data_IF_139185517644
#
_entry.id   IF_139185517644
#
_cell.length_a   1.000
_cell.length_b   1.000
_cell.length_c   1.000
_cell.angle_alpha   90.00
_cell.angle_beta   90.00
_cell.angle_gamma   90.00
#
_symmetry.space_group_name_H-M   'P 1'
#
loop_
_entity.id
_entity.type
_entity.pdbx_description
1 polymer ?
#
# COMPACT_ATOMS: atom_id res chain seq x y z
N UNK A 1 7.87 21.22 -3.06
CA UNK A 1 7.39 21.24 -1.69
C UNK A 1 7.42 20.41 -1.12
N UNK A 2 7.61 20.32 0.34
CA UNK A 2 7.42 19.03 0.79
C UNK A 2 6.20 18.20 1.47
N UNK A 3 5.11 19.19 0.31
CA UNK A 3 3.81 18.95 0.50
C UNK A 3 3.63 17.16 -0.48
N UNK A 4 4.19 17.00 -1.79
CA UNK A 4 4.13 16.24 -2.36
C UNK A 4 5.09 15.01 -1.93
N UNK A 5 4.38 13.79 -1.53
CA UNK A 5 5.63 12.60 -0.87
C UNK A 5 4.61 11.43 -0.52
N UNK A 6 5.49 9.77 -0.99
CA UNK A 6 4.69 8.70 -1.09
C UNK A 6 4.28 8.40 -0.08
N UNK A 7 2.83 8.38 0.34
CA UNK A 7 1.97 7.61 1.70
C UNK A 7 1.27 6.49 1.01
N UNK A 8 1.85 5.16 2.08
CA UNK A 8 1.69 3.77 1.98
C UNK A 8 0.48 4.03 2.39
N UNK A 9 -0.80 3.03 1.56
CA UNK A 9 -1.71 2.68 2.16
C UNK A 9 -2.59 1.63 2.58
N UNK A 10 -2.00 1.49 3.31
CA UNK A 10 -1.63 0.31 4.44
C UNK A 10 -2.87 -0.81 4.31
N UNK A 11 -4.30 -0.11 4.47
CA UNK A 11 -5.39 -0.82 4.01
C UNK A 11 -5.92 -0.94 2.65
N UNK A 12 -5.21 -0.63 1.90
CA UNK A 12 -5.73 -0.96 0.23
C UNK A 12 -5.93 -2.14 0.03
N UNK A 13 -6.99 -2.70 -0.66
CA UNK A 13 -7.31 -3.93 -1.33
C UNK A 13 -6.47 -4.74 -2.30
N UNK A 14 -6.10 -3.38 -2.89
CA UNK A 14 -4.95 -3.90 -3.96
C UNK A 14 -3.42 -4.24 -3.36
N UNK A 15 -3.08 -4.08 -2.05
CA UNK A 15 -1.88 -4.35 -1.36
C UNK A 15 -2.27 -5.90 -1.16
N UNK A 16 -0.92 -6.98 -1.56
CA UNK A 16 -0.77 -8.06 -0.82
C UNK A 16 -0.21 -8.34 0.55
N UNK A 17 -1.08 -9.12 0.96
CA UNK A 17 -0.82 -9.50 2.46
C UNK A 17 0.71 -9.55 2.38
N UNK A 18 1.59 -8.50 3.18
CA UNK A 18 2.88 -8.83 3.43
C UNK A 18 3.72 -8.34 4.57
N UNK A 19 4.37 -8.55 5.10
CA UNK A 19 5.65 -8.33 6.38
C UNK A 19 5.47 -6.47 6.04
N UNK A 20 5.72 -5.82 5.13
CA UNK A 20 6.25 -4.76 4.61
C UNK A 20 6.29 -3.65 5.37
N UNK A 21 7.20 -3.21 6.01
CA UNK A 21 7.51 -2.18 6.82
C UNK A 21 7.75 -0.68 6.26
N UNK A 22 6.49 0.05 6.41
CA UNK A 22 6.30 1.00 6.05
C UNK A 22 6.66 2.27 6.88
N UNK A 23 7.87 2.11 8.04
CA UNK A 23 8.41 2.77 8.91
C UNK A 23 9.26 3.89 8.11
N UNK A 24 10.36 3.79 6.70
CA UNK A 24 10.68 4.60 6.17
C UNK A 24 9.91 5.70 5.42
N UNK A 25 8.95 5.53 5.26
CA UNK A 25 7.68 6.55 4.59
C UNK A 25 7.73 7.26 5.90
N UNK A 26 6.57 6.82 6.98
CA UNK A 26 6.57 7.34 8.65
C UNK A 26 7.56 8.39 8.31
N UNK A 27 9.23 7.84 8.59
CA UNK A 27 9.82 8.76 9.21
C UNK A 27 10.01 10.36 8.04
N UNK A 28 9.74 10.02 6.57
CA UNK A 28 9.78 11.14 5.63
C UNK A 28 8.73 11.81 6.00
N UNK A 29 7.09 11.35 6.31
CA UNK A 29 6.24 12.14 7.06
C UNK A 29 6.44 13.25 7.74
N UNK A 30 6.95 12.43 9.34
CA UNK A 30 7.79 12.93 10.37
C UNK A 30 8.68 14.38 9.82
N UNK A 31 9.78 13.87 8.91
CA UNK A 31 10.84 15.00 8.49
C UNK A 31 10.22 16.18 7.73
N UNK A 32 9.04 16.31 6.69
CA UNK A 32 8.94 17.23 5.96
C UNK A 32 7.95 17.46 6.84
N UNK A 33 6.78 16.76 8.05
CA UNK A 33 5.95 18.02 8.82
C UNK A 33 6.85 18.90 9.58
N UNK A 34 8.06 18.56 9.68
CA UNK A 34 8.97 19.54 11.03
C UNK A 34 9.34 20.51 9.98
N UNK A 35 10.10 20.13 8.69
CA UNK A 35 10.68 20.82 7.77
C UNK A 35 10.52 20.75 6.30
N UNK A 36 9.39 21.18 5.93
CA UNK A 36 8.73 21.40 4.31
C UNK A 36 9.92 21.16 3.34
N UNK A 37 11.40 21.52 3.76
CA UNK A 37 12.25 21.90 2.73
C UNK A 37 13.62 20.83 3.07
N UNK A 38 13.35 20.18 4.18
CA UNK A 38 14.25 19.08 4.88
C UNK A 38 15.25 18.42 3.42
N UNK A 39 14.38 17.61 2.77
CA UNK A 39 14.34 16.70 1.91
C UNK A 39 13.85 17.09 0.68
N UNK A 40 14.73 17.15 -0.86
CA UNK A 40 14.53 16.98 -1.78
C UNK A 40 14.44 15.46 -2.58
N UNK A 41 14.88 14.65 -2.49
CA UNK A 41 14.58 13.65 -3.06
C UNK A 41 14.59 12.59 -1.80
N UNK A 42 13.80 11.29 -2.23
CA UNK A 42 13.28 9.93 -1.14
C UNK A 42 13.32 9.26 -2.03
N UNK A 43 14.15 7.74 -1.60
CA UNK A 43 14.27 7.01 -2.25
C UNK A 43 14.00 5.30 -1.37
N UNK A 44 13.42 4.69 -1.78
CA UNK A 44 13.16 3.32 -1.20
C UNK A 44 13.19 1.93 -2.13
N UNK A 45 14.06 1.06 -1.86
CA UNK A 45 14.31 -0.37 -1.89
C UNK A 45 13.69 -1.41 -1.72
N UNK A 46 12.15 -2.05 -2.42
CA UNK A 46 11.61 -2.97 -2.07
C UNK A 46 12.78 -4.05 -2.17
N UNK A 47 12.56 -5.05 -1.06
CA UNK A 47 12.78 -6.32 -0.71
C UNK A 47 12.51 -7.49 -0.36
N UNK A 48 11.08 -7.25 -0.68
CA UNK A 48 9.92 -8.28 -0.91
C UNK A 48 9.36 -8.17 -2.29
N UNK A 49 8.65 -9.20 -3.08
CA UNK A 49 7.95 -9.96 -3.98
C UNK A 49 6.65 -8.95 -2.92
N UNK A 50 6.00 -8.69 -4.22
CA UNK A 50 4.32 -7.94 -3.40
C UNK A 50 4.31 -7.13 -4.47
N UNK A 51 2.63 -6.71 -4.09
CA UNK A 51 1.48 -5.25 -4.49
C UNK A 51 1.21 -4.62 -3.47
N UNK A 52 1.76 -2.96 -4.12
CA UNK A 52 2.18 -2.10 -2.82
C UNK A 52 1.48 -0.56 -3.04
N UNK A 53 0.72 0.15 -2.70
CA UNK A 53 -0.39 0.92 -3.19
C UNK A 53 0.40 2.22 -2.15
N UNK A 54 0.68 3.19 -2.79
CA UNK A 54 0.93 4.50 -2.05
C UNK A 54 0.29 5.81 -2.85
N UNK A 55 -0.35 6.63 -2.53
CA UNK A 55 -0.77 8.05 -2.39
C UNK A 55 0.43 9.33 -2.22
N UNK A 56 0.08 10.47 -3.09
CA UNK A 56 0.34 11.75 -2.85
C UNK A 56 -0.01 12.50 -1.87
N UNK A 57 0.64 12.21 -0.23
CA UNK A 57 0.59 13.10 0.83
C UNK A 57 -0.37 14.40 0.08
N UNK A 58 -0.33 15.45 -0.69
CA UNK A 58 -1.23 16.45 -1.23
C UNK A 58 -2.55 15.88 -1.40
N UNK A 59 -3.09 14.88 -2.09
CA UNK A 59 -3.65 14.27 -2.71
C UNK A 59 -4.35 12.68 -2.89
N UNK A 60 -4.39 12.66 -1.23
CA UNK A 60 -4.65 10.93 -1.01
C UNK A 60 -5.34 10.15 -2.13
N UNK A 61 -6.36 10.98 -2.46
CA UNK A 61 -8.14 10.21 -2.84
C UNK A 61 -7.70 9.88 -4.31
N UNK A 62 -6.90 11.00 -5.27
CA UNK A 62 -6.44 10.87 -6.52
C UNK A 62 -5.78 10.80 -6.65
N UNK A 63 -4.71 10.74 -6.28
CA UNK A 63 -3.23 10.42 -6.84
C UNK A 63 -2.65 9.27 -5.91
N UNK A 64 -3.32 8.75 -6.43
CA UNK A 64 -2.66 6.96 -6.31
C UNK A 64 -1.84 6.27 -7.05
N UNK A 65 -0.42 5.26 -6.52
CA UNK A 65 0.69 4.55 -7.22
C UNK A 65 -0.12 2.94 -7.28
N UNK A 66 0.51 2.26 -7.28
CA UNK A 66 0.39 0.94 -7.43
C UNK A 66 2.04 0.22 -7.76
N UNK A 67 2.49 -0.27 -7.36
CA UNK A 67 3.75 -1.19 -7.72
C UNK A 67 3.84 -1.84 -7.30
N UNK A 68 3.85 -3.04 -8.45
CA UNK A 68 4.00 -4.69 -8.34
C UNK A 68 5.20 -5.09 -8.38
N UNK A 69 5.96 -5.55 -7.32
CA UNK A 69 7.65 -6.17 -7.19
C UNK A 69 7.16 -7.41 -7.44
N UNK A 70 8.21 -8.08 -8.18
CA UNK A 70 8.11 -8.94 -9.03
C UNK A 70 9.16 -10.23 -8.34
N UNK A 71 9.01 -11.80 -8.13
CA UNK A 71 10.11 -12.35 -7.44
C UNK A 71 11.40 -12.35 -8.36
N UNK A 72 12.60 -12.72 -7.90
CA UNK A 72 13.67 -12.63 -8.91
C UNK A 72 13.93 -13.65 -10.03
N UNK A 73 12.81 -14.69 -9.91
CA UNK A 73 12.38 -15.61 -11.14
C UNK A 73 11.77 -15.26 -11.77
N UNK A 74 11.01 -13.97 -11.86
CA UNK A 74 10.45 -13.48 -12.90
C UNK A 74 11.05 -12.14 -13.31
N UNK A 75 10.33 -11.94 -14.26
CA UNK A 75 11.01 -10.61 -15.29
C UNK A 75 9.65 -9.71 -15.65
N UNK A 76 9.63 -8.30 -15.09
CA UNK A 76 9.07 -7.31 -15.48
C UNK A 76 8.31 -7.26 -16.78
N UNK A 77 7.06 -6.62 -17.10
CA UNK A 77 6.57 -6.85 -19.06
C UNK A 77 7.51 -5.43 -19.14
N UNK A 78 7.67 -5.93 -20.64
CA UNK A 78 8.57 -4.84 -21.36
C UNK A 78 7.97 -3.34 -21.90
N UNK A 79 6.60 -3.75 -22.00
CA UNK A 79 5.54 -2.60 -22.86
C UNK A 79 5.81 -1.45 -21.79
N UNK A 80 5.64 -0.99 -20.96
CA UNK A 80 6.23 -0.07 -20.43
C UNK A 80 6.69 0.02 -18.66
N UNK A 81 7.38 0.50 -18.36
CA UNK A 81 7.85 0.53 -16.64
C UNK A 81 6.90 0.89 -15.30
N UNK A 82 6.06 2.12 -16.82
CA UNK A 82 4.86 2.58 -15.59
C UNK A 82 3.73 2.92 -16.79
N UNK A 83 2.23 2.75 -16.37
CA UNK A 83 1.34 2.27 -16.72
C UNK A 83 0.27 3.15 -15.97
N UNK A 84 -0.50 3.93 -17.19
CA UNK A 84 -1.72 4.59 -16.26
C UNK A 84 -2.50 3.45 -15.24
N UNK A 85 -3.04 4.16 -14.08
CA UNK A 85 -3.89 3.22 -13.20
C UNK A 85 -5.39 2.99 -14.61
N UNK A 86 -5.68 1.63 -14.65
CA UNK A 86 -6.46 1.04 -15.72
C UNK A 86 -6.81 -0.02 -15.05
N UNK A 87 -8.06 -0.38 -14.66
CA UNK A 87 -7.94 -2.10 -14.43
C UNK A 87 -7.30 -3.09 -15.15
N UNK A 88 -7.31 -2.85 -16.70
CA UNK A 88 -6.47 -3.35 -17.72
C UNK A 88 -4.79 -3.61 -17.25
N UNK A 89 -4.58 -2.55 -17.17
CA UNK A 89 -2.99 -2.60 -16.60
C UNK A 89 -3.02 -3.22 -15.18
N UNK A 90 -3.56 -2.77 -14.55
CA UNK A 90 -3.59 -3.56 -13.37
C UNK A 90 -3.70 -5.62 -13.50
N UNK A 91 -4.75 -6.41 -14.41
CA UNK A 91 -4.64 -7.20 -14.70
C UNK A 91 -3.68 -7.80 -15.45
N UNK A 92 -2.81 -6.99 -16.35
CA UNK A 92 -1.94 -6.92 -17.01
C UNK A 92 -0.38 -7.40 -16.17
N UNK A 93 -0.52 -6.59 -14.97
CA UNK A 93 0.47 -6.82 -13.91
C UNK A 93 -0.05 -8.24 -12.43
N UNK A 94 -1.01 -8.91 -12.81
CA UNK A 94 -1.67 -9.61 -12.12
C UNK A 94 -1.78 -9.13 -11.15
N UNK A 95 -2.42 -8.07 -10.74
CA UNK A 95 -2.91 -6.98 -9.53
C UNK A 95 -4.30 -7.43 -9.40
N UNK A 96 -4.64 -7.94 -8.62
CA UNK A 96 -6.45 -8.35 -7.91
C UNK A 96 -6.65 -7.54 -6.73
N UNK A 97 -7.81 -7.03 -6.43
CA UNK A 97 -8.55 -6.63 -5.15
C UNK A 97 -8.17 -8.29 -4.20
N UNK A 98 -8.03 -8.01 -2.88
CA UNK A 98 -8.00 -8.68 -1.94
C UNK A 98 -9.46 -9.14 -1.73
N UNK A 99 -10.31 -9.96 -1.65
CA UNK A 99 -11.88 -10.53 -1.56
C UNK A 99 -11.62 -11.54 -0.25
N UNK A 100 -10.15 -11.41 0.69
CA UNK A 100 -10.74 -12.06 2.01
C UNK A 100 -10.96 -10.75 2.71
N UNK A 101 -12.01 -9.99 2.61
CA UNK A 101 -12.66 -9.01 3.37
C UNK A 101 -13.40 -9.38 4.41
N UNK A 102 -13.71 -9.53 5.77
CA UNK A 102 -14.57 -9.90 6.58
C UNK A 102 -16.01 -9.52 6.18
N UNK A 103 -16.76 -9.22 5.15
CA UNK A 103 -18.15 -8.53 5.01
C UNK A 103 -19.34 -8.69 5.73
N UNK A 104 -19.10 -9.53 7.15
CA UNK A 104 -20.27 -9.77 7.67
C UNK A 104 -19.62 -10.39 9.28
N UNK A 105 -19.96 -9.96 9.96
CA UNK A 105 -19.70 -10.19 11.34
C UNK A 105 -19.84 -11.60 11.41
N UNK A 106 -18.43 -11.87 12.43
CA UNK A 106 -18.80 -13.05 13.05
C UNK A 106 -19.58 -13.34 14.49
N UNK A 107 -20.27 -13.59 14.56
CA UNK A 107 -21.66 -13.38 15.79
C UNK A 107 -20.85 -14.38 16.66
N UNK A 108 -20.88 -15.42 16.19
CA UNK A 108 -20.30 -16.37 17.18
C UNK A 108 -19.14 -16.17 17.92
N UNK A 109 -18.28 -15.72 17.49
CA UNK A 109 -16.79 -14.95 18.25
C UNK A 109 -17.29 -14.04 18.95
N UNK A 110 -18.30 -12.91 18.46
CA UNK A 110 -18.18 -11.64 19.16
C UNK A 110 -19.46 -12.31 20.43
N UNK A 111 -20.28 -12.78 20.40
CA UNK A 111 -21.12 -13.87 21.76
C UNK A 111 -20.35 -14.62 22.57
N UNK A 112 -19.13 -14.86 22.10
CA UNK A 112 -18.36 -15.74 22.70
C UNK A 112 -17.53 -14.97 23.71
N UNK A 113 -16.91 -13.85 22.82
CA UNK A 113 -15.90 -12.77 23.38
C UNK A 113 -16.84 -12.54 24.98
N UNK A 114 -18.04 -11.90 24.30
CA UNK A 114 -18.85 -10.71 25.14
C UNK A 114 -19.05 -11.75 26.80
N UNK A 115 -19.90 -13.05 26.06
CA UNK A 115 -19.76 -14.35 27.44
C UNK A 115 -18.39 -14.17 28.02
N UNK A 116 -17.17 -14.40 27.95
CA UNK A 116 -16.19 -14.80 28.58
C UNK A 116 -15.92 -13.14 29.48
N UNK A 117 -16.65 -12.11 28.53
CA UNK A 117 -16.03 -10.73 29.53
C UNK A 117 -16.50 -10.41 30.45
N UNK A 118 -18.07 -11.26 30.73
CA UNK A 118 -18.99 -10.98 31.34
C UNK A 118 -19.16 -12.09 32.50
N UNK A 119 -18.77 -13.00 32.47
CA UNK A 119 -18.19 -14.24 33.67
C UNK A 119 -17.14 -13.89 34.68
#
# INVERSE_FOLDING_TARGET
SGTNYPVYKENDLLNEPTTFDAGAFRQLATQLSNDPNALKVFAYTFTEAGTFVFADAADQTVRSSVYRVLPTTQQCPTEARIMPFTIENLNLLGVSKNEDLLLTPDWGLIATMAALVLA
#
